data_IF_295261510300
#
_entry.id   IF_295261510300
#
_cell.length_a   1.000
_cell.length_b   1.000
_cell.length_c   1.000
_cell.angle_alpha   90.00
_cell.angle_beta   90.00
_cell.angle_gamma   90.00
#
_symmetry.space_group_name_H-M   'P 1'
#
loop_
_entity.id
_entity.type
_entity.pdbx_description
1 polymer ?
#
# COMPACT_ATOMS: atom_id res chain seq x y z
N UNK A 1 38.57 -56.59 16.46
CA UNK A 1 38.74 -55.86 15.21
C UNK A 1 36.86 -55.19 15.32
N UNK A 2 36.16 -55.36 16.32
CA UNK A 2 34.58 -55.32 16.09
C UNK A 2 34.39 -54.20 16.70
N UNK A 3 35.24 -53.36 17.79
CA UNK A 3 35.14 -51.96 18.19
C UNK A 3 35.23 -50.72 17.67
N UNK A 4 35.71 -50.67 16.44
CA UNK A 4 35.97 -49.57 15.74
C UNK A 4 35.10 -49.53 15.24
N UNK A 5 34.43 -50.29 14.44
CA UNK A 5 33.54 -50.41 13.57
C UNK A 5 32.24 -49.80 13.90
N UNK A 6 31.53 -49.56 15.69
CA UNK A 6 30.60 -49.12 15.79
C UNK A 6 30.52 -47.47 16.54
N UNK A 7 31.96 -47.45 16.96
CA UNK A 7 32.94 -45.75 17.13
C UNK A 7 32.62 -44.63 15.90
N UNK A 8 32.66 -45.34 14.48
CA UNK A 8 32.36 -44.54 13.17
C UNK A 8 31.14 -44.24 13.04
N UNK A 9 30.36 -45.39 13.00
CA UNK A 9 28.95 -45.42 12.59
C UNK A 9 28.28 -44.04 13.90
N UNK A 10 28.88 -44.10 14.93
CA UNK A 10 28.27 -43.08 16.06
C UNK A 10 29.01 -41.56 15.76
N UNK A 11 30.03 -41.70 15.24
CA UNK A 11 30.89 -40.33 14.66
C UNK A 11 29.75 -39.67 13.20
N UNK A 12 29.59 -40.56 12.95
CA UNK A 12 28.74 -40.29 11.93
C UNK A 12 27.25 -39.87 11.64
N UNK A 13 26.64 -40.38 12.61
CA UNK A 13 25.06 -39.85 13.26
C UNK A 13 25.60 -38.71 13.97
N UNK A 14 26.61 -38.20 15.05
CA UNK A 14 26.58 -37.30 15.36
C UNK A 14 26.36 -35.76 14.12
N UNK A 15 27.26 -35.91 13.39
CA UNK A 15 27.88 -35.03 12.09
C UNK A 15 26.83 -35.31 11.64
N UNK A 16 25.85 -35.99 11.20
CA UNK A 16 24.26 -35.69 10.29
C UNK A 16 23.32 -35.16 11.50
N UNK A 17 23.22 -35.09 12.64
CA UNK A 17 22.62 -34.74 13.84
C UNK A 17 23.06 -33.23 13.71
N UNK A 18 24.46 -32.92 13.53
CA UNK A 18 25.02 -31.55 13.76
C UNK A 18 24.51 -30.47 12.57
N UNK A 19 24.09 -31.52 11.33
CA UNK A 19 24.06 -30.62 10.05
C UNK A 19 22.23 -30.45 9.80
N UNK A 20 21.52 -30.42 10.83
CA UNK A 20 20.48 -30.23 10.69
C UNK A 20 19.65 -29.14 12.13
N UNK A 21 20.96 -28.84 12.93
CA UNK A 21 20.84 -27.78 13.36
C UNK A 21 20.30 -26.65 12.47
N UNK A 22 19.59 -25.99 11.69
CA UNK A 22 19.42 -25.37 10.68
C UNK A 22 19.53 -24.19 10.88
N UNK A 23 20.63 -23.27 10.70
CA UNK A 23 20.06 -21.76 10.87
C UNK A 23 18.71 -21.29 10.73
N UNK A 24 18.02 -21.04 12.43
CA UNK A 24 16.98 -20.39 12.39
C UNK A 24 17.04 -19.26 11.57
N UNK A 25 16.82 -18.76 10.67
CA UNK A 25 17.11 -17.35 9.92
C UNK A 25 15.85 -16.64 10.73
N UNK A 26 16.43 -15.70 11.73
CA UNK A 26 15.75 -14.67 12.34
C UNK A 26 14.43 -14.08 11.91
N UNK A 27 13.62 -14.50 12.19
CA UNK A 27 12.55 -13.49 12.10
C UNK A 27 11.90 -12.01 12.19
N UNK A 28 12.32 -11.20 10.83
CA UNK A 28 12.07 -9.91 11.07
C UNK A 28 10.36 -9.40 11.03
N UNK A 29 9.84 -8.59 11.76
CA UNK A 29 8.88 -8.18 12.45
C UNK A 29 8.61 -7.11 11.27
N UNK A 30 7.51 -6.82 10.34
CA UNK A 30 7.32 -5.74 9.92
C UNK A 30 5.60 -5.26 10.71
N UNK A 31 5.58 -3.56 10.65
CA UNK A 31 4.19 -3.33 11.06
C UNK A 31 3.80 -2.40 9.30
N UNK A 32 2.71 -2.37 8.98
CA UNK A 32 2.06 -2.35 7.56
C UNK A 32 1.36 -0.61 8.19
N UNK A 33 1.62 0.52 8.07
CA UNK A 33 0.61 1.14 8.23
C UNK A 33 0.17 1.94 7.30
N UNK A 34 -0.65 1.70 6.76
CA UNK A 34 -1.07 2.34 5.97
C UNK A 34 -3.17 2.83 5.67
N UNK A 35 -3.73 2.96 4.15
CA UNK A 35 -4.70 2.98 4.50
C UNK A 35 -5.62 2.19 4.07
N UNK A 36 -7.11 1.85 3.25
CA UNK A 36 -7.82 1.15 2.94
C UNK A 36 -6.71 -0.11 2.10
N UNK A 37 -6.08 0.22 1.00
CA UNK A 37 -4.99 -0.48 0.36
C UNK A 37 -4.08 -1.52 1.34
N UNK A 38 -4.00 -1.14 1.93
CA UNK A 38 -3.22 -1.80 3.38
C UNK A 38 -4.24 -2.79 3.68
N UNK A 39 -5.30 -1.99 4.77
CA UNK A 39 -6.48 -3.06 5.33
C UNK A 39 -7.11 -4.00 4.14
N UNK A 40 -7.09 -4.10 3.22
CA UNK A 40 -7.57 -4.97 2.33
C UNK A 40 -6.81 -6.44 1.90
N UNK A 41 -5.71 -5.94 2.79
CA UNK A 41 -5.02 -7.73 2.45
C UNK A 41 -5.23 -8.72 3.24
N UNK A 42 -5.77 -8.33 4.47
CA UNK A 42 -6.58 -9.83 5.04
C UNK A 42 -8.39 -9.02 4.60
N UNK A 43 -8.69 -8.27 4.17
CA UNK A 43 -10.30 -8.11 4.02
C UNK A 43 -10.90 -8.36 2.37
N UNK A 44 -10.26 -9.02 1.73
CA UNK A 44 -10.38 -9.67 0.48
C UNK A 44 -11.64 -9.94 -0.29
N UNK A 45 -12.40 -10.36 0.83
CA UNK A 45 -14.23 -10.69 1.01
C UNK A 45 -14.76 -9.42 0.45
N UNK A 46 -14.45 -8.09 0.82
CA UNK A 46 -14.74 -7.02 0.83
C UNK A 46 -14.42 -6.56 -0.84
N UNK A 47 -13.84 -7.09 -1.62
CA UNK A 47 -13.48 -6.52 -2.67
C UNK A 47 -13.92 -6.93 -4.27
N UNK A 48 -15.34 -7.82 -3.42
CA UNK A 48 -16.66 -8.29 -4.36
C UNK A 48 -15.63 -9.47 -5.15
N UNK A 49 -15.03 -10.66 -4.79
CA UNK A 49 -14.02 -11.15 -5.19
C UNK A 49 -13.47 -11.13 -6.33
N UNK A 50 -12.78 -10.09 -6.08
CA UNK A 50 -11.66 -9.48 -7.14
C UNK A 50 -10.39 -9.44 -7.13
N UNK A 51 -9.79 -9.39 -5.78
CA UNK A 51 -8.36 -9.72 -4.93
C UNK A 51 -8.41 -11.34 -4.61
N UNK A 52 -7.43 -11.86 -4.78
CA UNK A 52 -7.21 -12.68 -3.60
C UNK A 52 -6.55 -12.68 -2.77
N UNK A 53 -5.44 -11.84 -2.96
CA UNK A 53 -4.08 -11.30 -1.66
C UNK A 53 -3.57 -10.08 -1.80
N UNK A 54 -3.64 -9.44 -0.73
CA UNK A 54 -2.91 -7.74 -0.83
C UNK A 54 -1.57 -8.43 -0.62
N UNK A 55 -0.62 -6.96 -0.68
CA UNK A 55 0.36 -7.28 -1.09
C UNK A 55 1.45 -7.35 0.01
N UNK A 56 1.17 -7.72 1.40
CA UNK A 56 1.70 -8.25 2.91
C UNK A 56 2.10 -9.54 2.41
N UNK A 57 0.56 -10.14 2.29
CA UNK A 57 0.56 -11.97 1.82
C UNK A 57 1.88 -12.04 0.89
N UNK A 58 2.01 -11.36 -0.42
CA UNK A 58 2.54 -11.93 -1.70
C UNK A 58 3.83 -11.51 -1.01
N UNK A 59 4.21 -10.60 -0.33
CA UNK A 59 6.13 -10.42 -0.06
C UNK A 59 5.82 -11.36 0.81
N UNK A 60 5.48 -11.76 1.95
CA UNK A 60 6.09 -12.83 2.74
C UNK A 60 5.80 -14.15 2.20
N UNK A 61 4.95 -14.17 1.44
CA UNK A 61 5.31 -15.46 0.62
C UNK A 61 6.77 -15.52 -0.40
N UNK A 62 7.11 -14.75 -0.81
CA UNK A 62 8.32 -14.36 -1.15
C UNK A 62 9.53 -14.24 0.15
N UNK A 63 9.29 -13.75 1.29
CA UNK A 63 10.44 -13.81 2.45
C UNK A 63 9.59 -14.44 3.67
N UNK A 64 9.69 -15.85 3.21
CA UNK A 64 9.12 -16.28 4.51
C UNK A 64 9.25 -15.98 5.89
N UNK A 65 10.76 -15.36 5.54
CA UNK A 65 11.40 -14.71 7.30
C UNK A 65 10.55 -13.83 7.87
N UNK A 66 9.89 -12.83 6.93
CA UNK A 66 9.18 -11.88 7.11
C UNK A 66 7.83 -12.11 7.80
N UNK A 67 7.67 -11.64 9.48
CA UNK A 67 6.34 -11.41 9.70
C UNK A 67 5.49 -10.10 10.19
N UNK A 68 4.43 -10.04 9.35
CA UNK A 68 3.34 -8.45 8.98
C UNK A 68 2.67 -8.20 10.29
N UNK A 69 2.27 -7.14 10.40
CA UNK A 69 1.11 -6.85 10.83
C UNK A 69 0.54 -6.07 10.27
N UNK A 70 -0.67 -5.90 9.91
CA UNK A 70 -1.59 -5.15 9.69
C UNK A 70 -2.33 -3.87 10.23
N UNK A 71 -1.90 -2.68 10.12
CA UNK A 71 -2.27 -1.33 10.79
C UNK A 71 -2.67 -0.63 9.75
N UNK A 72 -3.43 -1.13 8.45
CA UNK A 72 -3.91 -0.35 7.73
C UNK A 72 -5.99 0.03 8.42
N UNK A 73 -6.08 0.77 7.75
CA UNK A 73 -7.47 1.71 8.73
C UNK A 73 -8.29 2.30 7.26
N UNK A 74 -9.52 1.90 7.08
CA UNK A 74 -9.94 2.30 5.73
C UNK A 74 -10.17 3.85 5.83
N UNK A 75 -10.20 4.75 4.76
CA UNK A 75 -10.52 6.01 4.06
C UNK A 75 -9.83 6.70 5.47
N UNK A 76 -8.35 6.31 6.32
CA UNK A 76 -8.07 7.57 7.23
C UNK A 76 -6.79 7.72 6.13
N UNK A 77 -6.40 9.37 6.49
CA UNK A 77 -5.02 9.64 5.93
C UNK A 77 -4.13 10.00 7.22
N UNK A 78 -2.69 10.55 6.63
CA UNK A 78 -1.74 10.85 7.47
C UNK A 78 -2.15 11.62 8.73
N UNK A 79 -3.16 12.57 8.62
CA UNK A 79 -3.24 13.23 9.61
C UNK A 79 -4.03 12.67 10.60
N UNK A 80 -5.11 11.45 10.33
CA UNK A 80 -5.50 10.80 11.07
C UNK A 80 -4.70 10.03 12.03
N UNK A 81 -3.90 9.10 11.59
CA UNK A 81 -2.97 8.16 11.52
C UNK A 81 -2.46 9.48 13.12
N UNK A 82 -1.50 9.99 12.66
CA UNK A 82 -0.78 11.06 13.62
C UNK A 82 -1.62 11.48 14.29
N UNK A 83 -2.79 11.67 14.52
CA UNK A 83 -3.67 12.07 15.54
C UNK A 83 -3.97 10.96 16.62
N UNK A 84 -3.92 9.81 16.36
CA UNK A 84 -4.40 8.37 17.04
C UNK A 84 -3.30 7.87 17.23
N UNK A 85 -1.83 8.20 16.84
CA UNK A 85 -1.10 7.06 16.82
C UNK A 85 -0.46 6.44 17.84
N UNK A 86 -0.95 7.36 19.13
CA UNK A 86 -0.86 6.50 20.78
C UNK A 86 -1.63 5.91 20.81
N UNK A 87 -2.65 5.62 20.31
CA UNK A 87 -4.05 5.21 20.42
C UNK A 87 -4.08 3.51 20.25
N UNK A 88 -3.33 3.56 18.27
CA UNK A 88 -2.92 2.74 17.40
C UNK A 88 -2.73 0.89 18.12
N UNK A 89 -1.79 1.15 19.57
CA UNK A 89 -1.20 0.13 19.76
C UNK A 89 -0.40 -0.41 19.20
N UNK A 90 0.66 0.34 18.05
CA UNK A 90 1.78 0.00 17.07
C UNK A 90 2.98 -0.46 18.20
N UNK A 91 3.23 -1.78 17.68
CA UNK A 91 4.30 -2.75 18.12
C UNK A 91 5.40 -2.11 17.80
N UNK A 92 6.56 -2.53 18.89
CA UNK A 92 7.96 -2.74 18.28
C UNK A 92 8.22 -3.76 17.33
N UNK A 93 8.68 -3.23 16.15
CA UNK A 93 8.78 -3.90 15.15
C UNK A 93 10.62 -3.33 14.38
N UNK A 94 11.01 -4.70 13.86
CA UNK A 94 12.26 -4.40 13.07
C UNK A 94 12.16 -3.46 11.46
N UNK A 95 10.99 -3.27 10.69
CA UNK A 95 10.32 -2.70 10.01
C UNK A 95 8.84 -2.13 9.90
N UNK A 96 8.87 -0.51 9.83
CA UNK A 96 7.71 -0.03 9.15
C UNK A 96 7.53 0.33 8.24
N UNK A 97 6.23 0.47 7.85
CA UNK A 97 6.00 0.82 6.50
C UNK A 97 5.23 1.82 6.56
N UNK A 98 4.69 2.57 5.66
CA UNK A 98 3.53 3.63 5.95
C UNK A 98 3.63 3.96 3.81
N UNK A 99 2.28 3.73 3.96
CA UNK A 99 1.35 3.94 2.89
C UNK A 99 0.13 4.56 3.04
N UNK A 100 0.18 6.03 2.83
CA UNK A 100 -0.58 7.19 2.95
C UNK A 100 -0.45 8.04 1.87
N UNK A 101 -1.61 9.19 2.05
CA UNK A 101 -1.51 10.29 1.36
C UNK A 101 -2.86 10.59 0.40
N UNK A 102 -3.11 9.49 -0.03
CA UNK A 102 -4.14 8.90 -1.55
C UNK A 102 -5.52 10.07 -0.43
N UNK A 103 -5.70 9.42 0.62
CA UNK A 103 -6.97 10.00 1.29
C UNK A 103 -6.90 11.28 1.88
N UNK A 104 -5.42 11.52 1.69
CA UNK A 104 -5.33 12.94 2.18
C UNK A 104 -5.63 14.14 1.06
N UNK A 105 -5.02 13.81 0.17
CA UNK A 105 -5.73 14.15 -1.20
C UNK A 105 -6.51 14.62 -1.68
N UNK A 106 -7.78 13.13 -1.41
CA UNK A 106 -8.76 13.32 -1.78
C UNK A 106 -9.91 14.17 -1.02
N UNK A 107 -9.70 13.96 0.43
CA UNK A 107 -10.24 14.87 1.70
C UNK A 107 -9.82 15.91 1.62
N UNK A 108 -9.10 16.23 0.48
CA UNK A 108 -8.53 18.42 0.78
C UNK A 108 -7.64 18.85 1.90
N UNK A 109 -7.16 17.60 2.31
CA UNK A 109 -5.96 18.06 3.52
C UNK A 109 -5.15 18.78 3.11
N UNK A 110 -4.80 19.86 3.68
CA UNK A 110 -3.56 20.58 3.46
C UNK A 110 -2.36 20.10 3.22
N UNK A 111 -1.79 19.78 2.03
CA UNK A 111 -0.69 19.50 2.10
C UNK A 111 0.66 19.56 3.24
N UNK A 112 0.77 21.26 3.63
CA UNK A 112 1.34 21.85 4.08
C UNK A 112 3.05 22.65 3.06
N UNK A 113 4.03 22.66 4.39
CA UNK A 113 5.65 22.70 3.74
C UNK A 113 6.27 21.72 4.17
N UNK A 114 7.44 21.60 3.29
CA UNK A 114 8.43 20.93 3.83
C UNK A 114 9.03 21.31 5.36
N UNK A 115 8.63 22.56 5.85
CA UNK A 115 8.81 23.60 7.05
C UNK A 115 8.47 22.73 7.91
N UNK A 116 6.87 22.55 7.55
CA UNK A 116 5.82 21.49 8.87
C UNK A 116 6.52 20.44 9.18
N UNK A 117 7.30 20.47 8.48
CA UNK A 117 7.98 18.76 8.90
C UNK A 117 9.12 19.18 9.35
N UNK A 118 9.98 19.94 8.94
CA UNK A 118 11.48 20.10 9.66
C UNK A 118 10.87 20.77 11.38
N UNK A 119 9.71 21.50 11.33
CA UNK A 119 10.19 22.36 12.63
C UNK A 119 8.95 21.25 13.77
N UNK A 120 8.85 20.35 13.38
CA UNK A 120 7.49 19.25 13.72
C UNK A 120 6.63 20.46 14.27
N UNK A 121 5.59 21.09 13.60
CA UNK A 121 4.42 22.15 13.61
C UNK A 121 3.75 20.97 14.05
N UNK A 122 3.33 19.53 14.13
CA UNK A 122 2.44 18.91 14.49
C UNK A 122 1.35 18.47 13.61
N UNK A 123 0.16 17.86 13.92
CA UNK A 123 -0.30 17.17 12.48
C UNK A 123 -1.45 17.64 11.83
N UNK A 124 -1.27 19.13 11.84
CA UNK A 124 -2.34 20.09 11.11
C UNK A 124 -2.19 20.04 9.47
N UNK A 125 -1.40 19.56 9.18
CA UNK A 125 -0.59 19.29 7.82
C UNK A 125 0.16 17.66 7.20
N UNK A 126 0.09 17.41 6.23
CA UNK A 126 0.47 15.95 5.99
C UNK A 126 2.09 15.92 6.09
N UNK A 127 2.55 17.15 5.46
CA UNK A 127 3.98 17.26 6.00
C UNK A 127 4.23 16.81 7.73
N UNK A 128 3.48 17.73 8.49
CA UNK A 128 3.78 17.18 9.78
C UNK A 128 3.34 16.29 10.68
N UNK A 129 2.40 15.73 10.15
CA UNK A 129 2.03 14.32 10.28
C UNK A 129 2.68 13.61 10.07
N UNK A 130 3.53 13.65 8.91
CA UNK A 130 4.66 12.23 8.65
C UNK A 130 5.69 12.38 9.70
N UNK A 131 6.06 13.69 10.22
CA UNK A 131 6.68 14.05 10.93
C UNK A 131 6.55 12.83 12.71
N UNK A 132 5.42 13.20 13.17
CA UNK A 132 4.85 12.65 14.25
C UNK A 132 4.73 11.46 13.73
N UNK A 133 4.03 10.75 12.92
CA UNK A 133 4.31 9.11 12.66
C UNK A 133 6.14 8.83 12.95
N UNK A 134 6.79 9.53 12.02
CA UNK A 134 8.15 8.58 11.90
C UNK A 134 9.24 8.86 13.51
N UNK A 135 8.50 10.12 14.07
CA UNK A 135 9.02 9.97 15.11
C UNK A 135 8.71 9.25 16.18
N UNK A 136 7.32 8.44 16.46
CA UNK A 136 6.34 7.88 17.00
C UNK A 136 7.32 6.23 16.94
N UNK A 137 7.36 5.75 15.47
CA UNK A 137 7.98 4.86 15.05
C UNK A 137 9.33 4.52 15.54
N UNK A 138 10.46 5.76 15.44
CA UNK A 138 11.51 5.60 16.49
C UNK A 138 11.77 5.55 17.88
N UNK A 139 10.94 6.06 18.47
CA UNK A 139 10.31 6.16 19.41
C UNK A 139 9.98 4.83 20.03
N UNK A 140 9.87 3.51 19.68
CA UNK A 140 9.42 2.30 19.66
C UNK A 140 10.88 1.44 19.05
N UNK A 141 11.34 1.50 18.06
CA UNK A 141 12.43 1.08 17.78
C UNK A 141 13.27 2.01 16.91
N UNK A 142 14.38 2.61 17.50
CA UNK A 142 15.38 4.01 16.79
C UNK A 142 16.53 2.77 15.77
N UNK A 143 16.32 1.87 15.43
CA UNK A 143 16.87 0.85 14.39
C UNK A 143 16.29 0.16 13.84
N UNK A 144 14.94 0.62 13.50
CA UNK A 144 14.13 0.13 13.00
C UNK A 144 14.02 0.88 11.20
N UNK A 145 14.11 -0.25 10.22
CA UNK A 145 13.93 0.18 9.08
C UNK A 145 12.67 1.06 8.77
N UNK A 146 12.60 1.97 8.53
CA UNK A 146 11.80 2.79 8.12
C UNK A 146 11.05 3.13 6.39
N UNK A 147 10.19 2.31 5.77
CA UNK A 147 9.74 2.30 4.55
C UNK A 147 8.77 3.45 4.11
N UNK A 148 9.05 4.43 3.71
CA UNK A 148 8.09 5.23 3.05
C UNK A 148 7.22 4.39 1.41
N UNK A 149 5.83 4.37 1.20
CA UNK A 149 5.55 4.29 0.53
C UNK A 149 4.21 5.39 -0.41
N UNK A 150 4.26 6.15 -1.48
CA UNK A 150 4.12 6.70 -2.27
C UNK A 150 2.35 6.57 -2.49
N UNK A 151 1.48 7.22 -2.35
CA UNK A 151 0.62 7.32 -3.15
C UNK A 151 0.71 6.77 -4.57
N UNK A 152 -0.10 5.73 -5.79
CA UNK A 152 -0.19 5.58 -6.84
C UNK A 152 -1.25 6.63 -7.11
N UNK A 153 -1.02 6.31 -8.78
CA UNK A 153 -1.88 6.94 -9.58
C UNK A 153 -3.46 6.40 -9.65
N UNK A 154 -4.75 7.04 -9.68
CA UNK A 154 -5.89 6.24 -9.79
C UNK A 154 -6.56 7.05 -10.52
N UNK A 155 -7.80 6.49 -11.07
CA UNK A 155 -8.78 6.97 -12.44
C UNK A 155 -9.99 7.07 -11.13
N UNK A 156 -11.10 7.31 -11.95
CA UNK A 156 -13.22 7.68 -10.67
C UNK A 156 -12.71 5.92 -10.37
N UNK A 157 -12.65 6.32 -9.01
CA UNK A 157 -13.33 5.67 -8.49
C UNK A 157 -14.62 5.33 -7.96
N UNK A 158 -15.19 3.70 -8.05
CA UNK A 158 -16.57 3.79 -7.18
C UNK A 158 -16.46 2.38 -6.79
N UNK A 159 -17.06 2.33 -5.30
CA UNK A 159 -16.66 1.17 -4.30
C UNK A 159 -17.69 0.28 -4.47
N UNK A 160 -17.48 -0.99 -4.52
CA UNK A 160 -18.47 -2.00 -5.54
C UNK A 160 -19.69 -2.37 -4.71
N UNK A 161 -19.34 -1.88 -3.15
CA UNK A 161 -20.69 -2.06 -2.03
C UNK A 161 -21.46 -1.11 -1.72
N UNK A 162 -21.28 -0.18 -2.32
CA UNK A 162 -21.64 1.57 -2.13
C UNK A 162 -21.53 2.08 -3.01
N UNK A 163 -22.17 2.39 -4.51
CA UNK A 163 -21.85 2.98 -5.35
C UNK A 163 -21.72 4.73 -5.50
N UNK A 164 -22.76 5.34 -4.26
CA UNK A 164 -22.54 6.45 -3.64
C UNK A 164 -20.91 7.05 -3.02
N UNK A 165 -20.08 5.61 -2.66
CA UNK A 165 -18.56 6.17 -2.44
C UNK A 165 -17.98 6.40 -3.37
N UNK A 166 -18.20 7.34 -3.99
CA UNK A 166 -17.23 7.30 -5.62
C UNK A 166 -15.73 9.20 -5.47
N UNK A 167 -15.32 8.56 -5.96
CA UNK A 167 -14.69 9.97 -6.64
C UNK A 167 -14.07 9.89 -8.01
N UNK A 168 -13.65 11.20 -8.29
CA UNK A 168 -12.38 11.21 -9.57
C UNK A 168 -11.56 11.41 -9.58
N UNK A 169 -10.39 10.43 -10.60
CA UNK A 169 -9.19 10.25 -10.49
C UNK A 169 -8.27 11.54 -10.43
N UNK A 170 -6.72 11.13 -10.10
CA UNK A 170 -5.59 11.88 -10.01
C UNK A 170 -5.46 12.53 -11.18
N UNK A 171 -6.08 12.55 -12.36
CA UNK A 171 -5.65 13.31 -13.38
C UNK A 171 -6.55 14.82 -13.60
N UNK A 172 -7.33 15.13 -12.52
CA UNK A 172 -7.48 16.11 -11.72
C UNK A 172 -7.24 16.63 -10.53
N UNK A 173 -6.67 18.58 -9.99
CA UNK A 173 -6.78 18.69 -8.50
C UNK A 173 -7.91 18.86 -7.68
N UNK A 174 -7.89 18.37 -6.80
CA UNK A 174 -8.55 18.57 -5.61
C UNK A 174 -7.93 19.95 -4.46
N UNK A 175 -9.11 20.81 -4.82
CA UNK A 175 -8.80 21.96 -3.52
C UNK A 175 -7.48 22.49 -4.48
N UNK A 176 -6.90 22.98 -5.75
CA UNK A 176 -5.88 23.20 -6.19
C UNK A 176 -4.42 22.42 -5.96
N UNK A 177 -4.88 21.16 -5.05
CA UNK A 177 -3.71 20.59 -4.82
C UNK A 177 -3.50 18.82 -5.65
N UNK A 178 -2.70 18.62 -6.40
CA UNK A 178 -2.57 17.59 -6.99
C UNK A 178 -2.25 16.61 -6.25
N UNK A 179 -2.52 14.85 -6.72
CA UNK A 179 -1.98 13.60 -6.06
C UNK A 179 -0.59 13.74 -6.01
N UNK A 180 -0.06 14.00 -7.28
CA UNK A 180 2.09 14.31 -7.43
C UNK A 180 2.40 15.04 -6.29
N UNK A 181 1.84 15.86 -6.05
CA UNK A 181 2.55 16.94 -4.92
C UNK A 181 2.74 15.91 -3.48
N UNK A 182 1.67 15.10 -3.22
CA UNK A 182 1.73 14.58 -2.16
C UNK A 182 3.01 13.22 -2.34
N UNK A 183 2.74 12.28 -3.47
CA UNK A 183 3.98 11.69 -3.55
C UNK A 183 5.02 12.15 -3.43
N UNK A 184 5.54 13.65 -3.98
CA UNK A 184 7.02 14.20 -4.38
C UNK A 184 6.98 14.55 -2.85
N UNK A 185 6.30 14.72 -1.78
CA UNK A 185 6.33 15.47 -0.32
C UNK A 185 6.86 13.96 0.41
N UNK A 186 6.28 13.01 0.40
CA UNK A 186 6.99 11.81 0.61
C UNK A 186 8.07 11.41 0.29
N UNK A 187 8.57 12.02 -0.99
CA UNK A 187 9.76 11.62 -1.64
C UNK A 187 11.10 12.82 -0.85
N UNK A 188 10.53 13.31 -0.75
CA UNK A 188 11.30 14.79 -0.16
C UNK A 188 11.70 14.67 0.98
N UNK A 189 10.66 13.76 2.14
CA UNK A 189 10.70 13.51 3.35
C UNK A 189 11.40 12.29 3.38
N UNK A 190 11.78 11.02 2.39
CA UNK A 190 12.20 10.09 2.38
C UNK A 190 14.07 10.77 2.18
N UNK A 191 14.32 11.62 1.10
CA UNK A 191 15.26 12.10 1.22
C UNK A 191 16.08 12.60 1.84
N UNK A 192 15.21 13.45 2.78
CA UNK A 192 15.85 14.14 3.77
C UNK A 192 16.02 13.54 5.02
N UNK A 193 15.56 12.22 5.41
CA UNK A 193 15.54 11.62 6.29
C UNK A 193 16.18 10.65 6.32
N UNK A 194 16.86 10.10 4.72
CA UNK A 194 17.93 9.25 4.53
C UNK A 194 16.98 7.79 4.58
N UNK A 195 15.50 7.88 4.09
CA UNK A 195 14.49 6.33 4.65
C UNK A 195 14.81 5.80 3.11
N UNK A 196 14.52 4.97 3.18
CA UNK A 196 13.44 3.85 1.82
C UNK A 196 12.49 4.53 1.34
N UNK A 197 12.33 4.83 -0.05
CA UNK A 197 11.11 4.97 -0.53
C UNK A 197 10.91 3.91 -1.51
N UNK A 198 9.53 3.72 -1.77
CA UNK A 198 8.94 2.53 -2.38
C UNK A 198 8.28 3.67 -3.30
N UNK A 199 8.56 4.44 -4.57
CA UNK A 199 7.95 5.47 -5.38
C UNK A 199 6.87 4.58 -6.36
N UNK A 200 5.74 4.30 -5.95
CA UNK A 200 4.35 3.90 -6.73
C UNK A 200 4.04 4.62 -7.65
N UNK A 201 4.11 5.96 -7.02
CA UNK A 201 3.32 6.95 -8.36
C UNK A 201 4.27 7.21 -9.68
N UNK A 202 5.48 7.52 -9.65
CA UNK A 202 6.46 7.26 -10.35
C UNK A 202 7.11 6.34 -10.86
N UNK A 203 7.12 4.80 -10.18
CA UNK A 203 8.31 4.25 -10.69
C UNK A 203 7.16 2.66 -10.94
N UNK A 204 6.13 2.68 -10.42
CA UNK A 204 5.41 1.37 -10.56
C UNK A 204 5.19 0.30 -11.67
N UNK A 205 5.18 1.29 -12.99
CA UNK A 205 4.54 1.39 -14.19
C UNK A 205 3.12 1.37 -13.88
N UNK A 206 2.05 1.50 -13.12
CA UNK A 206 0.86 1.81 -12.55
C UNK A 206 1.02 3.23 -13.39
N UNK A 207 0.01 3.51 -14.38
CA UNK A 207 -0.88 4.86 -14.45
C UNK A 207 -2.40 4.83 -15.04
N UNK A 208 -2.69 6.35 -15.19
CA UNK A 208 -3.99 6.22 -15.76
C UNK A 208 -4.16 5.68 -16.93
N UNK A 209 -3.43 5.26 -17.70
CA UNK A 209 -4.40 4.28 -19.50
C UNK A 209 -4.08 2.77 -18.83
N UNK A 210 -3.64 2.28 -17.73
CA UNK A 210 -3.26 0.67 -17.44
C UNK A 210 -4.09 0.45 -16.33
N UNK A 211 -4.44 1.63 -15.66
CA UNK A 211 -5.40 0.99 -14.03
C UNK A 211 -6.45 0.54 -13.85
N UNK A 212 -7.33 0.80 -15.19
CA UNK A 212 -8.60 0.15 -15.59
C UNK A 212 -8.35 -0.21 -17.11
N UNK A 213 -9.02 -1.33 -17.69
CA UNK A 213 -8.85 -1.34 -18.93
C UNK A 213 -10.06 0.13 -19.55
N UNK A 214 -11.28 0.13 -19.10
CA UNK A 214 -12.13 1.14 -19.57
C UNK A 214 -13.53 1.05 -18.34
N UNK A 215 -14.28 2.14 -18.38
CA UNK A 215 -15.39 2.24 -17.73
C UNK A 215 -16.66 2.21 -18.38
N UNK A 216 -17.46 1.39 -17.71
CA UNK A 216 -18.68 1.57 -18.70
C UNK A 216 -20.04 2.30 -18.05
N UNK A 217 -20.29 3.23 -19.01
CA UNK A 217 -20.91 3.66 -18.55
C UNK A 217 -22.07 4.06 -19.71
N UNK A 218 -23.23 4.65 -19.41
CA UNK A 218 -24.40 5.13 -20.36
C UNK A 218 -24.05 6.57 -21.37
N UNK A 219 -24.19 6.01 -22.63
CA UNK A 219 -24.01 7.22 -23.02
C UNK A 219 -24.83 8.17 -23.13
N UNK A 220 -24.56 9.64 -23.21
CA UNK A 220 -25.53 10.30 -22.79
C UNK A 220 -26.26 10.85 -23.60
N UNK A 221 -26.04 10.76 -25.08
CA UNK A 221 -27.05 10.73 -26.23
C UNK A 221 -27.56 9.53 -26.82
N UNK A 222 -27.57 8.44 -25.93
CA UNK A 222 -28.29 7.43 -26.78
C UNK A 222 -29.04 6.21 -25.28
N UNK A 223 -28.36 6.59 -23.75
CA UNK A 223 -28.81 5.77 -23.06
C UNK A 223 -28.22 4.54 -23.04
N UNK A 224 -27.65 4.04 -24.09
CA UNK A 224 -26.97 2.57 -24.16
C UNK A 224 -25.75 2.45 -23.05
N UNK A 225 -25.39 1.21 -22.59
CA UNK A 225 -23.91 1.72 -22.00
C UNK A 225 -23.30 1.00 -23.11
N UNK A 226 -21.94 1.65 -22.85
CA UNK A 226 -20.87 1.42 -23.38
C UNK A 226 -19.23 1.20 -22.55
N UNK A 227 -18.14 0.97 -23.22
CA UNK A 227 -17.20 1.03 -22.33
C UNK A 227 -16.06 1.82 -23.32
N UNK A 228 -16.01 2.67 -22.44
CA UNK A 228 -15.03 3.87 -22.67
C UNK A 228 -13.87 3.72 -21.25
N UNK A 229 -12.33 3.90 -22.57
CA UNK A 229 -11.25 3.84 -21.90
C UNK A 229 -11.08 5.21 -21.55
N UNK A 230 -9.65 5.14 -20.55
CA UNK A 230 -8.84 6.18 -20.14
C UNK A 230 -8.80 6.81 -21.79
N UNK A 231 -8.70 8.34 -21.99
CA UNK A 231 -9.50 9.26 -20.89
C UNK A 231 -11.00 9.24 -21.44
N UNK A 232 -11.44 8.48 -22.39
CA UNK A 232 -12.72 8.97 -22.96
C UNK A 232 -13.64 9.04 -21.98
N UNK A 233 -13.41 8.08 -20.66
CA UNK A 233 -15.01 8.38 -19.41
C UNK A 233 -14.76 9.90 -18.97
N UNK A 234 -14.02 10.11 -19.01
CA UNK A 234 -13.78 12.02 -18.35
C UNK A 234 -14.60 12.38 -18.62
N UNK A 235 -15.95 13.29 -17.81
CA UNK A 235 -16.77 13.67 -18.06
C UNK A 235 -18.51 13.06 -18.38
N UNK A 236 -18.33 11.87 -18.78
CA UNK A 236 -19.68 11.33 -18.90
C UNK A 236 -19.94 10.87 -17.20
N UNK A 237 -21.32 11.54 -17.42
CA UNK A 237 -22.14 11.16 -16.03
C UNK A 237 -22.38 9.55 -15.13
N UNK A 238 -22.16 9.30 -14.28
CA UNK A 238 -22.58 8.72 -13.73
C UNK A 238 -23.35 8.53 -12.44
N UNK A 239 -24.67 7.96 -12.49
CA UNK A 239 -25.69 8.02 -11.56
C UNK A 239 -25.32 7.20 -10.44
N UNK A 240 -24.79 7.66 -9.76
CA UNK A 240 -25.12 5.48 -8.09
C UNK A 240 -26.01 5.59 -7.58
N UNK A 241 -27.71 5.46 -8.38
CA UNK A 241 -28.95 5.53 -7.92
C UNK A 241 -29.48 4.80 -8.77
N UNK A 242 -29.43 4.70 -10.02
CA UNK A 242 -29.33 4.07 -11.13
C UNK A 242 -28.68 3.39 -11.92
N UNK A 243 -27.05 3.10 -12.08
CA UNK A 243 -26.66 3.05 -12.96
C UNK A 243 -26.09 1.85 -12.86
N UNK A 244 -25.52 0.75 -13.62
CA UNK A 244 -25.02 -0.52 -13.72
C UNK A 244 -23.16 0.01 -12.67
N UNK A 245 -22.82 -1.01 -12.07
CA UNK A 245 -21.63 -0.93 -11.27
C UNK A 245 -20.23 -0.90 -12.80
N UNK A 246 -19.80 -0.03 -12.33
CA UNK A 246 -19.07 1.06 -13.90
C UNK A 246 -17.76 -0.26 -14.16
N UNK A 247 -17.05 -0.91 -13.47
CA UNK A 247 -16.05 -1.80 -13.26
C UNK A 247 -16.43 -3.49 -13.19
N UNK A 248 -17.25 -3.42 -14.09
CA UNK A 248 -17.39 -5.04 -14.52
C UNK A 248 -15.96 -5.79 -14.27
N UNK A 249 -15.53 -7.74 -14.56
CA UNK A 249 -14.28 -7.75 -14.22
C UNK A 249 -13.50 -7.87 -15.40
N UNK A 250 -14.20 -7.81 -16.18
CA UNK A 250 -13.58 -7.09 -17.54
C UNK A 250 -12.80 -6.09 -17.63
N UNK A 251 -13.58 -5.58 -16.83
CA UNK A 251 -12.59 -3.53 -17.07
C UNK A 251 -11.64 -3.92 -16.03
N UNK A 252 -11.08 -5.05 -15.13
CA UNK A 252 -10.39 -4.85 -14.24
C UNK A 252 -8.75 -5.06 -15.36
N UNK A 253 -7.71 -4.03 -14.40
CA UNK A 253 -6.42 -4.27 -14.84
C UNK A 253 -5.68 -3.80 -13.56
N UNK A 254 -4.64 -2.73 -13.58
CA UNK A 254 -4.14 -2.71 -12.27
C UNK A 254 -5.07 -2.76 -11.19
N UNK A 255 -5.88 -1.22 -11.10
CA UNK A 255 -7.15 -1.66 -9.98
C UNK A 255 -8.47 -2.49 -10.49
N UNK A 256 -9.43 -2.72 -9.67
CA UNK A 256 -10.34 -3.29 -9.60
C UNK A 256 -11.36 -2.34 -9.76
N UNK A 257 -11.25 -1.41 -9.14
CA UNK A 257 -12.37 -0.06 -9.13
C UNK A 257 -12.15 1.20 -9.02
N UNK A 258 -10.75 1.26 -9.75
CA UNK A 258 -10.30 2.73 -10.16
C UNK A 258 -9.45 3.10 -9.23
N UNK A 259 -9.09 2.71 -8.16
CA UNK A 259 -8.73 2.77 -7.04
C UNK A 259 -7.72 2.02 -6.33
N UNK A 260 -8.12 1.13 -5.71
CA UNK A 260 -8.06 0.04 -5.00
C UNK A 260 -7.15 -1.26 -5.52
N UNK A 261 -6.09 -1.93 -5.41
CA UNK A 261 -5.27 -2.54 -6.47
C UNK A 261 -6.49 -3.87 -7.08
N UNK A 262 -5.58 -4.46 -8.45
CA UNK A 262 -5.90 -5.82 -8.59
C UNK A 262 -5.19 -6.96 -7.87
N UNK A 263 -5.26 -8.15 -8.21
CA UNK A 263 -3.81 -9.05 -8.18
C UNK A 263 -3.00 -8.72 -8.81
N UNK A 264 -3.35 -8.06 -10.03
CA UNK A 264 -1.85 -7.69 -10.68
C UNK A 264 -1.15 -6.77 -10.19
N UNK A 265 -2.05 -5.61 -9.61
CA UNK A 265 -1.63 -4.07 -9.04
C UNK A 265 -0.95 -4.39 -7.57
N UNK A 266 -1.35 -5.79 -6.62
CA UNK A 266 -1.05 -5.94 -5.52
C UNK A 266 0.38 -6.79 -5.61
N UNK A 267 0.66 -7.59 -6.93
CA UNK A 267 1.92 -7.95 -7.11
C UNK A 267 2.66 -7.38 -7.32
N UNK A 268 2.69 -5.91 -8.57
CA UNK A 268 3.88 -4.91 -8.48
C UNK A 268 4.13 -4.20 -7.35
N UNK A 269 3.01 -4.00 -6.27
CA UNK A 269 3.41 -3.43 -4.94
C UNK A 269 4.14 -4.13 -4.62
N UNK A 270 4.11 -5.61 -4.40
CA UNK A 270 5.29 -6.79 -3.46
C UNK A 270 6.53 -6.99 -3.71
N UNK A 271 6.51 -6.97 -5.49
CA UNK A 271 7.43 -7.03 -6.25
C UNK A 271 8.10 -5.94 -5.60
N UNK A 272 8.01 -4.61 -5.68
CA UNK A 272 8.73 -3.72 -5.24
C UNK A 272 9.41 -3.56 -4.06
N UNK A 273 8.14 -3.71 -3.16
CA UNK A 273 8.77 -3.78 -1.97
C UNK A 273 9.84 -5.06 -1.05
N UNK A 274 9.59 -5.73 -1.81
CA UNK A 274 10.28 -7.31 -1.89
C UNK A 274 11.90 -6.74 -2.03
N UNK A 275 12.22 -6.06 -3.30
CA UNK A 275 13.74 -5.62 -3.50
C UNK A 275 14.23 -5.02 -2.13
N UNK A 276 13.45 -4.30 -1.10
CA UNK A 276 13.86 -3.28 -0.61
C UNK A 276 14.12 -4.04 0.34
N UNK A 277 12.95 -5.08 1.14
CA UNK A 277 13.00 -5.81 2.40
C UNK A 277 13.82 -7.19 2.37
N UNK A 278 14.16 -7.79 1.26
CA UNK A 278 14.71 -8.73 0.92
C UNK A 278 16.75 -8.54 1.30
N UNK A 279 16.38 -7.29 1.26
CA UNK A 279 18.17 -6.61 1.68
C UNK A 279 18.49 -6.95 2.78
#
# INVERSE_FOLDING_TARGET
MAQSSNMKKYILLLVVSFCFLGFQQKQTTWVAIGDSITYLNEHTNETGNRVSKGYMTRVTEQLPNIQYTNQGHNGWTAIRIATEIENLGIAKADVYSIFLGTNDWWGGKPLGSFNDYEKNTGNQTVYGSFRTIINKLRSLNDQAKIILITPMQRVDFVYINSYKNNAFGSYKDKNGQWLAQFAEAINTIGKFEKLTVVDLYNKSGMNHDNLVKFKRLKNPHTGVYQNYPYPDFIGIPFNPDTDEYPYPVEAIDMTYDGLHPSDKGYAVIADMLVKVLGK
#
